data_IF_761127824029
#
_entry.id   IF_761127824029
#
_cell.length_a   1.000
_cell.length_b   1.000
_cell.length_c   1.000
_cell.angle_alpha   90.00
_cell.angle_beta   90.00
_cell.angle_gamma   90.00
#
_symmetry.space_group_name_H-M   'P 1'
#
loop_
_entity.id
_entity.type
_entity.pdbx_description
1 polymer ?
#
# COMPACT_ATOMS: atom_id res chain seq x y z
N UNK A 1 -3.10 -2.55 16.15
CA UNK A 1 -3.49 -3.57 15.19
C UNK A 1 -2.32 -4.08 13.69
N UNK A 2 -2.88 -5.13 13.05
CA UNK A 2 -2.30 -5.67 12.18
C UNK A 2 -2.71 -5.24 10.90
N UNK A 3 -1.73 -4.76 10.06
CA UNK A 3 -1.99 -4.18 8.71
C UNK A 3 -1.05 -5.60 7.63
N UNK A 4 -2.07 -5.96 6.80
CA UNK A 4 -1.34 -6.36 5.27
C UNK A 4 -1.45 -5.19 4.04
N UNK A 5 -0.42 -4.98 4.49
CA UNK A 5 0.77 -3.80 3.18
C UNK A 5 0.82 -4.49 1.92
N UNK A 6 -0.13 -4.98 0.49
CA UNK A 6 0.08 -5.83 -0.28
C UNK A 6 0.62 -4.92 -1.49
N UNK A 7 1.73 -5.19 -1.98
CA UNK A 7 2.40 -4.62 -3.03
C UNK A 7 1.93 -5.36 -4.26
N UNK A 8 0.91 -4.74 -4.81
CA UNK A 8 0.36 -5.28 -6.39
C UNK A 8 1.38 -4.39 -7.86
N UNK A 9 1.77 -5.51 -8.68
CA UNK A 9 2.06 -4.78 -9.58
C UNK A 9 1.47 -5.24 -10.76
N UNK A 10 1.65 -4.29 -11.92
CA UNK A 10 0.74 -4.13 -12.77
C UNK A 10 0.98 -4.95 -13.80
N UNK A 11 0.18 -5.85 -14.24
CA UNK A 11 0.99 -7.13 -15.95
C UNK A 11 1.63 -6.05 -17.15
N UNK A 12 2.60 -6.71 -17.70
CA UNK A 12 2.99 -5.92 -18.60
C UNK A 12 1.92 -5.43 -19.87
N UNK A 13 2.43 -4.17 -20.21
CA UNK A 13 1.46 -3.55 -21.23
C UNK A 13 -0.40 -3.03 -20.24
N UNK A 14 -0.30 -2.47 -19.53
CA UNK A 14 -0.99 -2.22 -18.84
C UNK A 14 -0.73 -0.62 -18.18
N UNK A 15 -1.66 0.00 -18.48
CA UNK A 15 -1.22 1.97 -17.92
C UNK A 15 -1.44 1.84 -16.60
N UNK A 16 -1.12 3.20 -15.81
CA UNK A 16 -1.42 3.17 -14.54
C UNK A 16 -2.74 3.68 -14.39
N UNK A 17 -3.59 4.07 -15.22
CA UNK A 17 -4.60 4.66 -15.75
C UNK A 17 -6.27 3.02 -15.31
N UNK A 18 -5.57 2.31 -16.43
CA UNK A 18 -5.86 1.10 -17.22
C UNK A 18 -6.21 -0.20 -15.95
N UNK A 19 -4.74 -0.17 -15.09
CA UNK A 19 -4.58 -0.72 -13.70
C UNK A 19 -5.46 -0.05 -12.65
N UNK A 20 -5.73 1.25 -12.76
CA UNK A 20 -6.61 1.57 -11.54
C UNK A 20 -7.71 1.43 -11.90
N UNK A 21 -8.45 2.09 -13.17
CA UNK A 21 -9.59 1.45 -13.69
C UNK A 21 -10.43 0.54 -13.41
N UNK A 22 -9.92 -0.95 -14.12
CA UNK A 22 -9.59 -2.39 -13.52
C UNK A 22 -9.92 -2.73 -11.92
N UNK A 23 -9.10 -1.86 -11.29
CA UNK A 23 -9.05 -2.41 -9.89
C UNK A 23 -10.65 -1.67 -9.14
N UNK A 24 -10.57 -0.40 -9.14
CA UNK A 24 -12.17 0.45 -8.64
C UNK A 24 -12.99 -0.85 -9.03
N UNK A 25 -13.47 -0.71 -10.47
CA UNK A 25 -14.66 -1.04 -10.94
C UNK A 25 -14.77 -2.53 -11.00
N UNK A 26 -13.66 -3.33 -10.71
CA UNK A 26 -14.23 -4.87 -11.10
C UNK A 26 -13.71 -5.72 -9.51
N UNK A 27 -12.26 -5.16 -10.00
CA UNK A 27 -11.93 -6.12 -8.97
C UNK A 27 -11.95 -5.78 -7.15
N UNK A 28 -11.82 -4.50 -6.95
CA UNK A 28 -12.09 -4.29 -5.62
C UNK A 28 -13.66 -4.34 -4.97
N UNK A 29 -14.73 -4.41 -5.79
CA UNK A 29 -16.64 -4.56 -5.55
C UNK A 29 -16.41 -6.01 -5.54
N UNK A 30 -15.70 -6.88 -6.59
CA UNK A 30 -15.26 -8.43 -6.05
C UNK A 30 -15.46 -8.70 -5.32
N UNK A 31 -13.75 -8.30 -4.69
CA UNK A 31 -13.08 -8.58 -3.19
C UNK A 31 -13.95 -8.27 -1.88
N UNK A 32 -14.72 -7.04 -2.12
CA UNK A 32 -15.67 -6.67 -1.33
C UNK A 32 -16.99 -7.23 -1.23
N UNK A 33 -17.32 -8.06 -1.88
CA UNK A 33 -18.14 -9.21 -2.24
C UNK A 33 -18.04 -10.26 -1.87
N UNK A 34 -17.26 -11.07 -1.68
CA UNK A 34 -16.81 -12.40 -1.74
C UNK A 34 -15.92 -12.01 0.08
N UNK A 35 -15.03 -10.89 0.29
CA UNK A 35 -14.45 -11.51 1.35
C UNK A 35 -15.04 -10.43 2.74
N UNK A 36 -14.60 -10.52 4.19
CA UNK A 36 -14.94 -9.71 4.88
C UNK A 36 -13.88 -8.91 5.56
N UNK A 37 -14.09 -7.70 4.88
CA UNK A 37 -13.05 -6.47 5.63
C UNK A 37 -13.63 -5.48 6.64
N UNK A 38 -12.34 -5.41 7.46
CA UNK A 38 -12.64 -4.56 8.98
C UNK A 38 -12.08 -3.51 7.92
N UNK A 39 -10.98 -3.23 7.13
CA UNK A 39 -10.21 -2.36 6.22
C UNK A 39 -9.92 -2.10 5.38
N UNK A 40 -9.94 -1.63 4.21
CA UNK A 40 -9.57 -1.80 2.56
C UNK A 40 -9.29 -0.70 2.48
N UNK A 41 -7.80 -0.29 2.28
CA UNK A 41 -7.66 0.80 1.65
C UNK A 41 -6.62 0.04 -0.16
N UNK A 42 -6.83 1.50 -1.06
CA UNK A 42 -5.92 1.37 -2.30
C UNK A 42 -5.12 2.40 -2.67
N UNK A 43 -4.04 1.89 -2.47
CA UNK A 43 -3.04 3.89 -2.83
C UNK A 43 -2.47 3.16 -4.26
N UNK A 44 -2.81 3.78 -5.17
CA UNK A 44 -2.62 3.71 -6.50
C UNK A 44 -1.15 4.57 -6.64
N UNK A 45 -0.20 4.01 -7.29
CA UNK A 45 1.30 4.36 -7.27
C UNK A 45 1.15 5.18 -8.75
N UNK A 46 1.98 6.17 -8.71
CA UNK A 46 2.12 6.55 -10.12
C UNK A 46 3.61 6.40 -11.01
N UNK A 47 3.76 5.76 -11.75
CA UNK A 47 4.92 5.64 -12.10
C UNK A 47 6.03 6.58 -12.32
N UNK A 48 5.40 7.74 -13.20
CA UNK A 48 6.26 8.96 -13.61
C UNK A 48 6.98 9.30 -12.37
N UNK A 49 6.40 9.24 -10.84
CA UNK A 49 7.06 9.84 -9.92
C UNK A 49 7.13 9.30 -8.97
N UNK A 50 7.71 7.98 -9.32
CA UNK A 50 8.03 6.35 -9.12
C UNK A 50 8.68 5.64 -10.02
N UNK A 51 9.71 6.50 -10.81
CA UNK A 51 10.44 5.59 -11.93
C UNK A 51 11.03 4.33 -11.16
N UNK A 52 11.42 3.96 -9.95
CA UNK A 52 12.41 2.83 -9.47
C UNK A 52 11.60 1.82 -9.40
N UNK A 53 10.15 2.12 -9.19
CA UNK A 53 8.82 0.91 -8.86
C UNK A 53 7.49 1.37 -10.17
N UNK A 54 8.14 1.41 -11.52
CA UNK A 54 7.12 1.41 -12.57
C UNK A 54 6.50 0.60 -12.66
N UNK A 55 6.51 -0.73 -12.56
CA UNK A 55 5.12 -1.52 -12.45
C UNK A 55 4.73 -2.12 -11.13
N UNK A 56 5.10 -1.42 -10.33
CA UNK A 56 4.18 -1.11 -9.26
C UNK A 56 2.61 -0.68 -9.25
N UNK A 57 1.34 -1.42 -9.20
CA UNK A 57 0.08 -0.57 -9.56
C UNK A 57 -0.32 0.01 -8.17
N UNK A 58 -0.34 -0.54 -7.52
CA UNK A 58 -0.49 -0.01 -5.69
C UNK A 58 0.23 -0.73 -4.66
N UNK A 59 -0.45 -0.03 -4.27
CA UNK A 59 0.10 -0.79 -2.48
C UNK A 59 -1.40 -0.68 -1.72
N UNK A 60 -1.74 -1.66 -1.71
CA UNK A 60 -3.21 -1.90 -0.78
C UNK A 60 -3.15 -2.27 0.39
N UNK A 61 -3.83 -1.37 1.33
CA UNK A 61 -3.78 -1.99 2.85
C UNK A 61 -5.04 -2.26 3.25
N UNK A 62 -4.98 -4.01 3.92
CA UNK A 62 -5.89 -4.40 4.75
C UNK A 62 -5.48 -4.49 5.75
N UNK A 63 -6.91 -4.09 6.88
CA UNK A 63 -6.65 -3.76 8.46
C UNK A 63 -7.45 -5.16 9.08
N UNK A 64 -6.71 -5.44 9.90
CA UNK A 64 -7.18 -6.57 10.96
C UNK A 64 -6.83 -6.17 12.89
N UNK A 65 -8.20 -6.29 13.44
CA UNK A 65 -8.12 -6.11 14.62
C UNK A 65 -7.09 -7.05 15.66
N UNK A 66 -7.68 -8.45 15.20
CA UNK A 66 -6.25 -9.42 15.81
C UNK A 66 -6.27 -10.61 14.47
N UNK A 67 -5.22 -11.53 14.85
CA UNK A 67 -4.23 -12.42 14.77
C UNK A 67 -5.78 -13.27 14.13
N UNK A 68 -6.53 -13.03 14.92
CA UNK A 68 -7.83 -14.55 14.74
C UNK A 68 -8.73 -13.47 13.34
N UNK A 69 -9.02 -12.37 13.46
CA UNK A 69 -9.33 -11.97 11.71
C UNK A 69 -8.57 -11.80 10.76
N UNK A 70 -7.34 -11.87 10.69
CA UNK A 70 -6.31 -12.31 9.55
C UNK A 70 -6.47 -13.58 9.51
N UNK A 71 -6.65 -14.44 10.55
CA UNK A 71 -6.83 -15.58 10.04
C UNK A 71 -8.47 -16.09 9.14
N UNK A 72 -9.70 -15.34 9.68
CA UNK A 72 -10.91 -15.59 8.83
C UNK A 72 -10.63 -15.40 7.48
N UNK A 73 -9.96 -13.37 6.81
CA UNK A 73 -9.37 -13.85 5.57
C UNK A 73 -8.69 -14.62 5.02
N UNK A 74 -7.67 -15.14 5.98
CA UNK A 74 -7.30 -16.48 5.19
C UNK A 74 -8.22 -17.91 4.60
N UNK A 75 -8.85 -18.09 5.42
CA UNK A 75 -9.78 -19.51 5.76
C UNK A 75 -10.57 -18.69 4.24
N UNK A 76 -10.75 -17.74 4.41
CA UNK A 76 -11.56 -17.28 3.09
C UNK A 76 -10.90 -17.40 1.72
N UNK A 77 -9.92 -16.80 2.29
CA UNK A 77 -8.94 -17.03 0.14
C UNK A 77 -8.62 -18.38 0.05
N UNK A 78 -8.55 -19.28 1.01
CA UNK A 78 -8.22 -20.93 1.12
C UNK A 78 -9.46 -21.38 0.20
N UNK A 79 -10.65 -20.65 -0.03
CA UNK A 79 -11.84 -21.19 -0.05
C UNK A 79 -12.05 -21.29 -1.84
N UNK A 80 -13.02 -21.57 -2.52
CA UNK A 80 -13.89 -21.38 -3.86
C UNK A 80 -13.86 -19.60 -3.84
N UNK A 81 -13.89 -19.13 -2.70
CA UNK A 81 -14.03 -17.40 -2.90
C UNK A 81 -12.43 -16.75 -3.47
N UNK A 82 -11.50 -17.96 -2.78
CA UNK A 82 -10.05 -16.92 -3.11
C UNK A 82 -9.52 -17.66 -4.44
N UNK A 83 -10.12 -18.44 -5.13
CA UNK A 83 -10.22 -19.02 -6.23
C UNK A 83 -10.61 -17.89 -7.68
N UNK A 84 -11.42 -17.28 -7.11
CA UNK A 84 -12.82 -16.36 -8.00
C UNK A 84 -11.82 -15.17 -8.23
N UNK A 85 -11.29 -14.66 -6.97
CA UNK A 85 -10.07 -13.60 -6.79
C UNK A 85 -8.94 -14.05 -7.78
N UNK A 86 -8.72 -15.02 -7.66
CA UNK A 86 -7.04 -15.61 -7.94
C UNK A 86 -7.83 -15.39 -10.03
N UNK A 87 -8.53 -15.79 -10.04
CA UNK A 87 -8.94 -15.76 -11.77
C UNK A 87 -8.98 -14.23 -11.85
N UNK A 88 -9.85 -13.57 -11.61
CA UNK A 88 -9.49 -12.00 -11.84
C UNK A 88 -8.70 -11.84 -11.56
N UNK A 89 -7.18 -11.40 -10.73
CA UNK A 89 -6.32 -10.85 -10.33
C UNK A 89 -5.36 -11.15 -11.95
N UNK A 90 -5.73 -12.29 -12.51
CA UNK A 90 -4.66 -12.52 -13.82
C UNK A 90 -4.91 -12.05 -15.12
N UNK A 91 -5.99 -11.17 -14.88
CA UNK A 91 -7.02 -9.87 -15.54
C UNK A 91 -5.73 -8.58 -15.80
N UNK A 92 -5.25 -8.25 -14.92
CA UNK A 92 -4.47 -6.94 -14.85
C UNK A 92 -2.73 -6.97 -13.56
N UNK A 93 -2.95 -7.89 -13.10
CA UNK A 93 -2.32 -8.10 -12.14
C UNK A 93 -0.86 -9.10 -12.97
N UNK A 94 0.75 -9.00 -12.23
CA UNK A 94 1.45 -9.20 -12.73
C UNK A 94 1.62 -10.14 -11.08
N UNK A 95 1.00 -11.39 -10.85
CA UNK A 95 1.07 -12.19 -9.89
C UNK A 95 2.09 -12.38 -9.39
N UNK A 96 3.27 -13.29 -9.94
CA UNK A 96 4.42 -13.99 -9.56
C UNK A 96 5.52 -12.55 -8.66
N UNK A 97 4.99 -10.91 -9.46
CA UNK A 97 5.86 -10.38 -8.42
C UNK A 97 4.99 -9.57 -7.24
N UNK A 98 3.48 -10.17 -7.07
CA UNK A 98 2.57 -9.54 -5.96
C UNK A 98 3.35 -9.95 -4.79
N UNK A 99 3.93 -8.87 -3.54
CA UNK A 99 4.22 -9.73 -2.52
C UNK A 99 3.60 -8.69 -1.46
N UNK A 100 2.83 -9.42 0.17
CA UNK A 100 2.67 -8.78 0.53
C UNK A 100 3.90 -8.92 2.31
N UNK A 101 3.97 -7.79 2.93
CA UNK A 101 3.94 -7.72 4.43
C UNK A 101 2.85 -7.68 5.84
N UNK A 102 3.16 -8.22 6.59
CA UNK A 102 2.40 -7.91 7.94
C UNK A 102 2.93 -6.98 8.96
N UNK A 103 2.56 -6.02 8.88
CA UNK A 103 3.19 -5.02 10.31
C UNK A 103 2.09 -5.20 11.37
N UNK A 104 2.78 -4.77 12.44
CA UNK A 104 2.50 -4.34 14.02
C UNK A 104 2.21 -2.58 13.21
N UNK A 105 0.97 -2.49 13.35
CA UNK A 105 0.83 -1.09 13.03
C UNK A 105 0.32 -0.33 14.48
N UNK A 106 0.05 1.09 14.74
CA UNK A 106 -0.64 2.41 15.14
C UNK A 106 -0.96 3.03 14.25
N UNK A 107 -2.12 3.39 14.31
CA UNK A 107 -2.79 4.80 13.69
C UNK A 107 -2.12 5.82 15.16
N UNK A 108 -1.40 7.12 14.51
CA UNK A 108 -0.95 8.07 14.75
C UNK A 108 -1.77 9.64 14.85
N UNK A 109 -2.62 8.80 13.69
CA UNK A 109 -3.74 10.29 13.17
C UNK A 109 -5.14 9.88 12.80
N UNK A 110 -6.41 10.54 12.96
CA UNK A 110 -7.29 9.57 12.06
C UNK A 110 -7.89 10.58 11.21
N UNK A 111 -7.05 11.48 10.45
CA UNK A 111 -6.94 11.86 9.67
C UNK A 111 -6.91 11.22 8.15
N UNK A 112 -7.89 11.53 7.06
CA UNK A 112 -7.30 10.71 5.62
C UNK A 112 -6.80 11.77 5.21
N UNK A 113 -6.38 11.24 4.20
CA UNK A 113 -5.47 11.79 3.15
C UNK A 113 -5.58 11.53 1.62
N UNK A 114 -5.60 11.97 0.46
CA UNK A 114 -5.76 11.56 -0.72
C UNK A 114 -4.44 11.12 -0.94
N UNK A 115 -3.36 11.86 -0.55
CA UNK A 115 -1.73 10.83 -1.05
C UNK A 115 -1.13 10.54 -0.03
N UNK A 116 -0.30 9.68 -0.36
CA UNK A 116 0.37 9.30 1.07
C UNK A 116 1.75 9.04 0.30
N UNK A 117 2.84 9.11 1.12
CA UNK A 117 4.24 8.56 0.82
C UNK A 117 4.24 7.01 1.99
N UNK A 118 5.05 6.07 1.29
CA UNK A 118 5.21 4.81 2.02
C UNK A 118 6.92 5.27 1.82
N UNK A 119 7.32 4.91 3.24
CA UNK A 119 9.00 4.82 3.21
C UNK A 119 9.41 3.50 3.82
N UNK A 120 10.31 2.82 2.84
CA UNK A 120 10.31 1.59 3.04
C UNK A 120 11.67 1.74 3.64
N UNK A 121 12.06 1.55 4.94
CA UNK A 121 12.88 1.82 5.95
C UNK A 121 13.87 0.13 6.37
N UNK A 122 15.20 0.15 5.91
CA UNK A 122 15.86 -1.02 6.70
C UNK A 122 16.06 -0.88 7.99
N UNK A 123 15.75 0.07 8.24
CA UNK A 123 16.10 0.77 10.29
C UNK A 123 15.65 1.64 10.91
N UNK A 124 16.04 1.69 11.92
CA UNK A 124 14.88 2.64 12.61
C UNK A 124 15.42 3.73 12.36
N UNK A 125 16.93 4.08 12.29
CA UNK A 125 17.28 5.49 12.08
C UNK A 125 16.56 5.59 10.35
N UNK A 126 16.13 4.88 9.75
CA UNK A 126 15.61 5.69 8.21
C UNK A 126 14.30 5.94 8.55
N UNK A 127 13.43 5.26 9.26
CA UNK A 127 12.45 4.80 9.63
C UNK A 127 11.55 6.52 9.59
N UNK A 128 12.14 7.19 11.01
CA UNK A 128 11.71 8.63 10.58
C UNK A 128 12.54 9.52 10.27
N UNK A 129 13.14 9.48 9.00
CA UNK A 129 13.72 10.53 7.73
C UNK A 129 13.15 11.39 7.68
N UNK A 130 11.58 11.21 7.78
CA UNK A 130 11.08 12.39 7.15
C UNK A 130 9.75 12.67 8.13
N UNK A 131 10.15 12.70 9.68
CA UNK A 131 9.10 13.03 10.73
C UNK A 131 9.52 14.50 10.57
N UNK A 132 10.18 15.26 10.49
CA UNK A 132 10.31 16.73 10.41
C UNK A 132 10.16 17.58 9.68
N UNK A 133 9.65 16.86 8.27
CA UNK A 133 9.11 17.73 7.18
C UNK A 133 7.97 18.10 7.34
N UNK A 134 7.58 19.41 7.35
CA UNK A 134 6.53 20.34 7.55
C UNK A 134 4.91 20.25 7.01
N UNK A 135 5.62 19.64 5.90
CA UNK A 135 4.21 19.26 5.02
C UNK A 135 4.02 17.70 4.67
N UNK A 136 4.28 16.78 6.21
CA UNK A 136 3.95 15.81 5.87
C UNK A 136 3.25 15.42 7.43
N UNK A 137 2.66 14.60 7.41
CA UNK A 137 1.90 14.14 8.76
C UNK A 137 2.30 12.37 9.19
N UNK A 138 2.47 11.84 9.54
CA UNK A 138 2.67 10.46 9.79
C UNK A 138 1.46 9.92 10.50
N UNK A 139 1.46 8.93 9.53
CA UNK A 139 -0.12 7.59 9.82
C UNK A 139 0.26 6.66 10.86
N UNK A 140 1.47 6.00 10.10
CA UNK A 140 2.19 4.70 11.08
C UNK A 140 3.36 4.52 10.67
N UNK A 141 4.21 4.14 11.59
CA UNK A 141 5.24 3.56 11.23
C UNK A 141 4.95 2.38 10.34
N UNK A 142 4.28 1.19 10.86
CA UNK A 142 4.12 0.05 10.46
C UNK A 142 5.08 -1.19 10.74
N UNK A 143 5.52 -1.53 12.06
CA UNK A 143 6.47 -2.19 11.91
C UNK A 143 6.47 -3.51 11.47
N UNK A 144 7.15 -4.21 10.62
CA UNK A 144 7.38 -5.32 9.82
C UNK A 144 7.57 -6.46 11.32
N UNK A 145 6.94 -7.49 10.96
CA UNK A 145 6.31 -8.61 11.87
C UNK A 145 7.58 -9.70 11.72
N UNK A 146 7.67 -10.17 10.85
CA UNK A 146 8.59 -11.32 10.43
C UNK A 146 9.25 -10.78 8.58
N UNK A 147 10.25 -9.47 8.46
CA UNK A 147 11.35 -9.91 7.47
C UNK A 147 13.15 -9.42 7.89
N UNK A 148 13.74 -10.46 7.65
CA UNK A 148 15.01 -9.86 7.37
C UNK A 148 15.76 -8.26 6.28
N UNK A 149 15.14 -8.14 5.53
CA UNK A 149 15.25 -6.93 4.33
C UNK A 149 14.65 -5.69 4.88
N UNK A 150 13.54 -5.88 5.61
CA UNK A 150 12.72 -3.97 5.48
C UNK A 150 12.36 -4.26 7.11
N UNK A 151 12.74 -3.40 7.22
CA UNK A 151 12.02 -3.36 9.25
C UNK A 151 11.00 -2.51 9.22
N UNK A 152 10.35 -0.95 8.76
CA UNK A 152 9.24 -1.01 8.74
C UNK A 152 8.98 0.05 7.11
N UNK A 153 7.76 0.22 6.97
CA UNK A 153 7.22 1.13 6.05
C UNK A 153 6.38 2.28 6.74
N UNK A 154 7.32 3.57 6.51
CA UNK A 154 6.28 4.41 7.50
C UNK A 154 5.37 4.95 6.60
N UNK A 155 4.39 5.57 7.07
CA UNK A 155 3.15 5.68 6.26
C UNK A 155 3.10 7.11 6.45
N UNK A 156 2.96 8.37 5.44
CA UNK A 156 2.49 9.71 5.63
C UNK A 156 1.73 10.12 4.95
N UNK A 157 0.93 11.19 5.50
CA UNK A 157 -0.08 12.12 4.41
C UNK A 157 0.49 13.08 3.77
N UNK A 158 0.20 13.40 2.94
CA UNK A 158 0.71 14.82 2.25
C UNK A 158 -0.23 15.80 2.75
N UNK A 159 0.09 17.13 3.16
CA UNK A 159 -0.41 17.90 3.26
C UNK A 159 -0.53 18.78 2.74
N UNK A 160 -1.75 20.04 1.75
CA UNK A 160 -1.82 21.30 1.16
C UNK A 160 -1.24 21.96 1.20
N UNK A 161 -0.07 22.00 1.97
CA UNK A 161 1.11 22.98 2.07
C UNK A 161 2.17 22.21 1.27
N UNK A 162 2.28 21.04 0.91
CA UNK A 162 3.24 19.81 -0.13
C UNK A 162 2.99 21.01 -1.76
N UNK A 163 4.37 21.51 -1.52
CA UNK A 163 4.69 22.04 -3.03
C UNK A 163 5.35 21.01 -3.79
N UNK A 164 5.28 21.60 -5.41
CA UNK A 164 6.05 20.81 -5.59
C UNK A 164 7.74 20.19 -5.72
N UNK A 165 8.38 21.51 -5.57
CA UNK A 165 9.87 21.52 -5.06
C UNK A 165 9.94 20.75 -4.05
N UNK A 166 8.92 20.57 -2.35
CA UNK A 166 9.22 20.12 -1.45
C UNK A 166 9.20 17.99 -1.95
N UNK A 167 8.06 17.71 -2.50
CA UNK A 167 7.90 16.70 -3.26
C UNK A 167 8.71 16.19 -3.80
N UNK A 168 9.35 16.46 -4.80
CA UNK A 168 11.20 16.64 -5.86
C UNK A 168 12.04 16.60 -4.93
N UNK A 169 12.32 17.11 -3.98
CA UNK A 169 13.52 17.30 -3.12
C UNK A 169 13.02 15.48 -1.95
N UNK A 170 11.93 15.53 -1.77
CA UNK A 170 12.06 13.87 -1.04
C UNK A 170 12.45 12.91 -1.99
N UNK A 171 11.49 12.82 -2.71
CA UNK A 171 12.21 11.49 -3.76
C UNK A 171 12.90 12.08 -4.70
N UNK A 172 13.99 12.66 -4.67
CA UNK A 172 15.80 12.55 -4.60
C UNK A 172 16.65 12.33 -3.92
N UNK A 173 15.94 12.39 -2.21
CA UNK A 173 16.37 12.09 -1.47
C UNK A 173 16.47 10.79 -1.06
N UNK A 174 15.44 10.31 -1.47
CA UNK A 174 14.93 9.08 -0.78
C UNK A 174 14.23 8.01 -1.79
N UNK A 175 15.63 6.87 -2.19
CA UNK A 175 14.95 5.73 -3.37
C UNK A 175 14.26 4.76 -2.89
N UNK A 176 14.07 4.82 -1.23
CA UNK A 176 13.21 4.03 -0.94
C UNK A 176 11.60 4.45 -0.34
N UNK A 177 10.98 5.77 -0.67
CA UNK A 177 9.65 5.81 -0.81
C UNK A 177 9.04 5.87 -2.39
N UNK A 178 7.73 5.46 -1.73
CA UNK A 178 6.59 5.28 -2.81
C UNK A 178 5.53 6.12 -2.46
N UNK A 179 5.11 7.13 -3.70
CA UNK A 179 4.32 8.13 -3.63
C UNK A 179 2.81 7.26 -4.10
N UNK A 180 2.00 7.60 -3.46
CA UNK A 180 0.68 7.27 -3.92
C UNK A 180 -0.13 7.89 -3.67
N UNK A 181 -1.87 7.96 -4.09
CA UNK A 181 -3.04 8.16 -3.92
C UNK A 181 -3.74 7.12 -3.77
N UNK A 182 -4.29 7.68 -2.64
CA UNK A 182 -5.32 6.64 -2.15
C UNK A 182 -6.66 7.18 -2.12
N UNK A 183 -7.37 5.91 -2.52
CA UNK A 183 -8.99 5.38 -1.93
C UNK A 183 -9.32 4.61 -0.96
N UNK A 184 -10.18 4.94 0.14
CA UNK A 184 -10.14 4.63 1.38
C UNK A 184 -12.01 4.32 1.18
#
# INVERSE_FOLDING_TARGET
MIKALAFIHKKNGISDIDFRNYYETSHAPLAESLLTFEGYERNFVNSLLNPLYESLGSISIFKYSSMEALNIIGEEMASDKGDILREDELNFMDVPKNFYVLTNSKELTQRLFKKKIFLIAKSEKQMNSLDSHIALEKISDNIIIESKDIFSISEYGILESMTTDMLEKISSNNKEIVIASSVI
#
